data_IF_011780843776
#
_entry.id   IF_011780843776
#
_cell.length_a   1.000
_cell.length_b   1.000
_cell.length_c   1.000
_cell.angle_alpha   90.00
_cell.angle_beta   90.00
_cell.angle_gamma   90.00
#
_symmetry.space_group_name_H-M   'P 1'
#
loop_
_entity.id
_entity.type
_entity.pdbx_description
1 polymer ?
#
# COMPACT_ATOMS: atom_id res chain seq x y z
N UNK A 1 1.52 38.69 -90.29
CA UNK A 1 -0.04 39.25 -90.88
C UNK A 1 -0.01 38.54 -92.06
N UNK A 2 -0.97 37.97 -92.04
CA UNK A 2 -1.27 36.83 -93.38
C UNK A 2 -1.57 37.93 -94.82
N UNK A 3 -0.76 37.61 -95.54
CA UNK A 3 -0.97 37.84 -97.07
C UNK A 3 -2.02 38.00 -97.81
N UNK A 4 -2.66 38.43 -98.89
CA UNK A 4 -3.75 38.45 -99.64
C UNK A 4 -4.01 37.48 -100.05
N UNK A 5 -4.35 36.41 -100.39
CA UNK A 5 -4.53 35.07 -101.32
C UNK A 5 -5.68 35.63 -102.34
N UNK A 6 -5.43 36.16 -103.96
CA UNK A 6 -6.33 36.51 -105.04
C UNK A 6 -7.21 34.58 -105.02
N UNK A 7 -8.32 34.65 -105.06
CA UNK A 7 -8.79 33.44 -105.66
C UNK A 7 -8.92 32.96 -107.33
N UNK A 8 -8.29 31.80 -106.97
CA UNK A 8 -8.04 30.79 -108.57
C UNK A 8 -9.76 31.11 -108.81
N UNK A 9 -9.65 30.81 -110.57
CA UNK A 9 -10.68 30.84 -111.39
C UNK A 9 -10.53 29.59 -112.23
N UNK A 10 -11.93 28.76 -112.13
CA UNK A 10 -11.81 27.81 -112.89
C UNK A 10 -11.18 27.78 -114.38
N UNK A 11 -10.92 26.80 -114.24
CA UNK A 11 -9.90 26.31 -115.85
C UNK A 11 -9.08 27.37 -116.47
N UNK A 12 -9.30 28.43 -115.73
CA UNK A 12 -8.31 30.05 -116.38
C UNK A 12 -8.79 30.11 -117.38
N UNK A 13 -10.59 30.56 -117.64
CA UNK A 13 -11.01 30.75 -119.11
C UNK A 13 -10.34 31.74 -119.32
N UNK A 14 -9.95 32.12 -120.86
CA UNK A 14 -9.46 33.28 -121.04
C UNK A 14 -10.12 34.11 -122.42
N UNK A 15 -9.82 35.70 -121.74
CA UNK A 15 -10.40 36.44 -123.01
C UNK A 15 -9.39 37.42 -123.84
N UNK A 16 -9.67 38.72 -124.36
CA UNK A 16 -8.86 39.31 -125.02
C UNK A 16 -9.00 40.80 -124.44
N UNK A 17 -8.23 41.74 -124.61
CA UNK A 17 -7.90 43.16 -124.70
C UNK A 17 -9.35 43.47 -126.25
N UNK A 18 -9.80 44.10 -125.43
CA UNK A 18 -10.81 45.36 -126.50
C UNK A 18 -10.19 45.68 -127.68
N UNK A 19 -9.28 46.63 -126.46
CA UNK A 19 -8.44 47.81 -127.63
C UNK A 19 -7.04 47.61 -127.04
N UNK A 20 -5.70 48.72 -127.57
CA UNK A 20 -4.67 48.37 -126.91
C UNK A 20 -4.12 49.70 -126.08
N UNK A 21 -3.41 49.01 -125.20
CA UNK A 21 -3.84 48.97 -123.59
C UNK A 21 -1.96 49.80 -123.95
N UNK A 22 -1.27 50.34 -122.94
CA UNK A 22 -0.90 51.73 -122.45
C UNK A 22 0.16 50.41 -121.25
N UNK A 23 1.63 51.49 -120.83
CA UNK A 23 1.94 50.25 -119.42
C UNK A 23 2.28 51.44 -118.16
N UNK A 24 1.11 52.85 -118.84
CA UNK A 24 0.74 53.54 -117.69
C UNK A 24 -0.84 53.37 -116.99
N UNK A 25 -1.86 52.88 -118.08
CA UNK A 25 -3.25 52.73 -117.81
C UNK A 25 -3.53 52.13 -116.56
N UNK A 26 -4.83 52.64 -116.37
CA UNK A 26 -5.18 52.26 -114.61
C UNK A 26 -6.62 51.19 -114.99
N UNK A 27 -7.29 51.49 -116.39
CA UNK A 27 -8.61 50.75 -116.66
C UNK A 27 -8.51 50.17 -118.12
N UNK A 28 -9.04 48.54 -118.55
CA UNK A 28 -8.95 48.68 -119.66
C UNK A 28 -10.05 47.54 -119.92
N UNK A 29 -10.54 47.27 -120.99
CA UNK A 29 -11.92 46.85 -121.62
C UNK A 29 -11.74 45.70 -122.35
N UNK A 30 -12.03 44.40 -121.61
CA UNK A 30 -12.46 42.86 -122.61
C UNK A 30 -13.76 42.84 -123.52
N UNK A 31 -12.86 41.78 -124.25
CA UNK A 31 -13.64 41.20 -125.12
C UNK A 31 -15.50 40.33 -124.09
N UNK A 32 -14.71 39.78 -123.14
CA UNK A 32 -16.25 38.85 -122.16
C UNK A 32 -15.05 38.96 -120.82
N UNK A 33 -15.76 39.86 -120.37
CA UNK A 33 -15.43 40.29 -119.08
C UNK A 33 -15.71 39.06 -117.86
N UNK A 34 -17.35 37.93 -118.37
CA UNK A 34 -17.76 37.49 -117.60
C UNK A 34 -16.90 36.11 -116.98
N UNK A 35 -15.76 35.69 -117.98
CA UNK A 35 -15.06 34.75 -117.93
C UNK A 35 -13.63 34.94 -116.67
N UNK A 36 -13.38 36.17 -116.02
CA UNK A 36 -12.98 36.49 -115.02
C UNK A 36 -13.31 36.77 -114.10
N UNK A 37 -12.22 36.63 -112.65
CA UNK A 37 -13.24 36.38 -111.62
C UNK A 37 -13.65 38.05 -111.09
N UNK A 38 -14.52 37.86 -109.91
CA UNK A 38 -14.67 39.60 -109.43
C UNK A 38 -13.67 39.97 -108.57
N UNK A 39 -13.48 41.26 -108.47
CA UNK A 39 -12.30 42.15 -108.27
C UNK A 39 -11.97 41.50 -106.68
N UNK A 40 -11.17 41.84 -106.08
CA UNK A 40 -9.88 42.07 -106.53
C UNK A 40 -8.91 41.20 -106.80
N UNK A 41 -8.83 41.16 -107.88
CA UNK A 41 -7.77 39.76 -108.13
C UNK A 41 -6.53 40.52 -109.50
N UNK A 42 -6.25 39.08 -109.77
CA UNK A 42 -5.12 39.25 -110.78
C UNK A 42 -5.26 38.81 -111.60
N UNK A 43 -4.62 39.40 -112.63
CA UNK A 43 -4.84 38.89 -114.57
C UNK A 43 -3.24 38.64 -115.07
N UNK A 44 -3.12 38.19 -115.70
CA UNK A 44 -1.82 37.80 -116.42
C UNK A 44 -2.31 37.92 -117.94
N UNK A 45 -1.86 38.90 -118.47
CA UNK A 45 -1.49 39.27 -119.91
C UNK A 45 -0.68 38.79 -121.02
N UNK A 46 -1.17 38.77 -121.85
CA UNK A 46 0.03 37.81 -122.63
C UNK A 46 -0.10 35.95 -122.49
N UNK A 47 0.71 35.30 -123.04
CA UNK A 47 1.10 33.69 -123.13
C UNK A 47 2.26 33.75 -123.60
N UNK A 48 3.52 34.12 -123.43
CA UNK A 48 4.75 33.62 -124.01
C UNK A 48 5.67 34.44 -122.47
N UNK A 49 6.84 34.43 -122.61
CA UNK A 49 7.64 34.64 -121.11
C UNK A 49 7.73 36.27 -121.50
N UNK A 50 6.81 37.32 -121.92
CA UNK A 50 6.94 38.28 -121.46
C UNK A 50 5.74 38.99 -120.97
N UNK A 51 4.61 37.57 -120.43
CA UNK A 51 3.65 37.73 -119.70
C UNK A 51 3.48 38.87 -118.45
N UNK A 52 2.69 39.74 -118.47
CA UNK A 52 2.78 40.39 -117.65
C UNK A 52 1.15 40.45 -116.42
N UNK A 53 1.82 40.23 -114.96
CA UNK A 53 0.87 40.24 -114.00
C UNK A 53 0.23 41.74 -113.69
N UNK A 54 -0.48 41.86 -113.47
CA UNK A 54 -1.61 43.12 -113.32
C UNK A 54 -2.66 42.49 -111.94
N UNK A 55 -2.90 44.05 -111.11
CA UNK A 55 -3.83 43.30 -109.76
C UNK A 55 -4.97 44.68 -110.43
N UNK A 56 -6.31 43.98 -110.16
CA UNK A 56 -7.29 45.26 -110.19
C UNK A 56 -8.06 45.11 -108.90
N UNK A 57 -8.81 45.91 -108.88
CA UNK A 57 -9.63 45.78 -107.85
C UNK A 57 -11.00 46.53 -107.72
N UNK A 58 -11.62 46.32 -109.37
CA UNK A 58 -12.54 46.80 -109.90
C UNK A 58 -13.32 45.90 -111.09
N UNK A 59 -14.47 45.44 -111.43
CA UNK A 59 -14.84 45.40 -112.59
C UNK A 59 -16.67 45.43 -112.86
N UNK A 60 -16.70 45.40 -113.48
CA UNK A 60 -18.19 46.05 -114.40
C UNK A 60 -18.32 45.82 -116.00
N UNK A 61 -19.31 44.33 -116.11
CA UNK A 61 -19.15 43.66 -117.00
C UNK A 61 -17.73 43.56 -117.66
N UNK A 62 -17.61 43.92 -119.09
CA UNK A 62 -16.43 44.04 -119.76
C UNK A 62 -15.21 45.07 -119.43
N UNK A 63 -15.48 46.19 -118.42
CA UNK A 63 -15.05 46.67 -117.93
C UNK A 63 -13.47 46.66 -117.13
N UNK A 64 -12.41 47.03 -116.90
CA UNK A 64 -11.38 46.61 -115.28
C UNK A 64 -11.02 47.75 -115.12
N UNK A 65 -11.19 48.21 -114.03
CA UNK A 65 -10.58 49.22 -112.93
C UNK A 65 -9.82 48.98 -112.04
N UNK A 66 -9.19 50.27 -111.89
CA UNK A 66 -8.39 50.01 -110.53
C UNK A 66 -7.26 49.24 -110.53
N UNK A 67 -6.83 48.69 -111.67
CA UNK A 67 -5.60 48.12 -112.82
C UNK A 67 -4.22 48.88 -111.88
N UNK A 68 -3.44 47.77 -110.92
CA UNK A 68 -2.36 48.03 -111.19
C UNK A 68 -1.42 47.32 -111.98
N UNK A 69 -0.75 47.99 -113.00
CA UNK A 69 0.13 47.35 -114.05
C UNK A 69 1.45 46.98 -113.22
N UNK A 70 2.28 45.67 -113.77
CA UNK A 70 3.47 45.69 -113.39
C UNK A 70 3.54 45.17 -112.18
N UNK A 71 2.70 44.31 -111.70
CA UNK A 71 2.35 43.99 -110.10
C UNK A 71 3.18 42.85 -109.93
N UNK A 72 4.21 42.28 -110.66
CA UNK A 72 5.22 41.70 -110.37
C UNK A 72 6.61 41.57 -111.35
N UNK A 73 6.26 42.15 -112.73
CA UNK A 73 6.71 42.74 -113.67
C UNK A 73 7.18 44.27 -113.48
N UNK A 74 7.61 44.71 -114.33
CA UNK A 74 7.33 45.84 -115.49
C UNK A 74 6.48 46.16 -115.95
N UNK A 75 5.34 46.89 -115.89
CA UNK A 75 4.10 47.35 -116.76
C UNK A 75 4.82 47.51 -118.39
N UNK A 76 3.97 47.00 -119.18
CA UNK A 76 4.11 46.77 -121.08
C UNK A 76 2.93 47.25 -121.57
N UNK A 77 3.30 48.14 -122.76
CA UNK A 77 1.98 48.36 -123.45
C UNK A 77 1.44 46.98 -124.45
N UNK A 78 0.32 46.17 -124.44
CA UNK A 78 0.09 45.15 -124.93
C UNK A 78 -1.09 45.83 -126.61
N UNK A 79 -1.12 45.03 -127.52
CA UNK A 79 -2.04 45.24 -128.82
C UNK A 79 -3.33 44.67 -128.44
N UNK A 80 -4.83 45.14 -129.06
CA UNK A 80 -6.00 44.55 -129.39
C UNK A 80 -6.00 43.24 -129.21
N UNK A 81 -6.43 42.53 -128.57
CA UNK A 81 -6.50 41.01 -128.92
C UNK A 81 -5.87 40.39 -128.15
N UNK A 82 -4.97 41.02 -127.23
CA UNK A 82 -3.82 40.54 -126.35
C UNK A 82 -4.59 39.65 -125.62
N UNK A 83 -4.26 38.74 -124.95
CA UNK A 83 -4.66 37.07 -124.59
C UNK A 83 -4.67 37.50 -123.02
N UNK A 84 -5.78 37.68 -122.29
CA UNK A 84 -5.58 37.52 -121.03
C UNK A 84 -6.05 36.50 -119.71
N UNK A 85 -5.77 36.19 -118.77
CA UNK A 85 -6.57 35.14 -118.06
C UNK A 85 -5.83 35.22 -116.50
N UNK A 86 -6.97 34.79 -115.59
CA UNK A 86 -6.50 34.51 -114.11
C UNK A 86 -5.82 33.21 -114.37
N UNK A 87 -4.13 33.10 -114.29
CA UNK A 87 -3.53 32.14 -114.60
C UNK A 87 -2.59 32.56 -112.78
N UNK A 88 -2.17 30.92 -112.42
CA UNK A 88 -1.41 30.90 -111.20
C UNK A 88 -0.10 31.68 -111.39
N UNK A 89 0.12 32.52 -110.57
CA UNK A 89 1.42 33.32 -110.37
C UNK A 89 2.36 33.21 -109.63
N UNK A 90 3.66 33.49 -109.73
CA UNK A 90 4.79 33.42 -108.38
C UNK A 90 4.12 34.13 -107.55
N UNK A 91 3.52 35.27 -107.04
CA UNK A 91 2.49 35.81 -106.10
C UNK A 91 1.55 34.73 -105.25
N UNK A 92 0.79 34.18 -105.94
CA UNK A 92 -0.03 33.03 -105.71
C UNK A 92 0.77 31.89 -104.81
N UNK A 93 1.89 31.54 -105.41
CA UNK A 93 2.50 30.12 -105.05
C UNK A 93 3.45 31.23 -103.55
N UNK A 94 4.08 32.17 -103.50
CA UNK A 94 4.66 32.71 -102.68
C UNK A 94 3.93 33.07 -101.09
N UNK A 95 2.46 33.87 -101.39
CA UNK A 95 2.25 34.23 -100.75
C UNK A 95 1.18 32.75 -100.11
N UNK A 96 0.85 32.00 -100.60
CA UNK A 96 0.94 30.61 -100.11
C UNK A 96 1.61 29.99 -98.73
N UNK A 97 3.42 29.55 -99.42
CA UNK A 97 4.48 29.42 -98.83
C UNK A 97 4.66 29.96 -97.64
N UNK A 98 4.65 31.60 -97.94
CA UNK A 98 4.50 32.48 -97.17
C UNK A 98 3.67 32.54 -95.59
N UNK A 99 2.57 32.33 -96.60
CA UNK A 99 1.32 32.66 -95.03
C UNK A 99 1.14 31.51 -94.43
N UNK A 100 1.88 29.93 -94.80
CA UNK A 100 1.89 28.51 -93.90
C UNK A 100 3.35 29.04 -93.05
N UNK A 101 4.16 29.75 -94.03
CA UNK A 101 5.61 30.14 -92.95
C UNK A 101 5.24 30.75 -91.64
N UNK A 102 4.36 31.57 -91.51
CA UNK A 102 3.82 32.53 -90.48
C UNK A 102 3.13 31.99 -89.61
N UNK A 103 2.20 30.98 -90.39
CA UNK A 103 1.62 30.22 -89.36
C UNK A 103 2.13 29.10 -88.86
N UNK A 104 3.42 28.32 -89.35
CA UNK A 104 4.26 28.23 -88.37
C UNK A 104 4.85 28.16 -87.43
N UNK A 105 5.38 29.34 -87.70
CA UNK A 105 6.36 29.99 -86.48
C UNK A 105 5.30 30.33 -85.77
N UNK A 106 4.46 31.35 -85.82
CA UNK A 106 2.99 31.75 -84.87
C UNK A 106 2.95 30.32 -83.86
N UNK A 107 2.53 28.92 -84.79
CA UNK A 107 1.93 27.72 -83.60
C UNK A 107 3.87 27.58 -82.88
N UNK A 108 4.48 27.69 -83.26
CA UNK A 108 5.81 27.33 -82.80
C UNK A 108 6.41 28.43 -81.24
N UNK A 109 5.77 29.37 -81.45
CA UNK A 109 5.81 30.79 -80.23
C UNK A 109 4.75 30.34 -79.40
N UNK A 110 3.80 29.34 -79.60
CA UNK A 110 2.66 29.12 -78.43
C UNK A 110 3.75 28.12 -77.44
N UNK A 111 4.21 28.94 -76.55
CA UNK A 111 4.47 27.99 -74.96
C UNK A 111 4.18 28.18 -73.68
N UNK A 112 3.54 27.75 -73.30
CA UNK A 112 2.76 27.27 -71.93
C UNK A 112 3.95 27.09 -70.84
N UNK A 113 3.95 28.06 -69.98
CA UNK A 113 5.05 27.55 -69.14
C UNK A 113 4.58 26.55 -68.08
N UNK A 114 5.61 26.01 -67.47
CA UNK A 114 5.19 25.26 -65.98
C UNK A 114 4.56 26.52 -65.02
N UNK A 115 3.38 26.70 -64.16
CA UNK A 115 3.01 27.42 -63.11
C UNK A 115 3.59 27.53 -62.37
N UNK A 116 3.77 29.32 -61.79
CA UNK A 116 4.48 29.29 -60.70
C UNK A 116 3.09 29.58 -59.57
N UNK A 117 4.36 30.02 -58.24
CA UNK A 117 3.39 30.83 -57.14
C UNK A 117 3.26 32.45 -57.55
N UNK A 118 3.83 33.39 -59.02
CA UNK A 118 3.40 34.04 -59.46
C UNK A 118 3.04 34.24 -60.69
N UNK A 119 3.08 32.76 -61.26
CA UNK A 119 2.90 33.12 -63.05
C UNK A 119 2.20 31.76 -63.57
N UNK A 120 0.75 32.04 -63.92
CA UNK A 120 -0.26 30.78 -63.87
C UNK A 120 0.59 30.50 -65.25
N UNK A 121 0.47 29.03 -65.61
CA UNK A 121 0.85 27.84 -66.80
C UNK A 121 0.43 26.36 -65.91
N UNK A 122 1.08 25.33 -66.14
CA UNK A 122 0.57 24.04 -66.85
C UNK A 122 1.36 22.93 -65.22
N UNK A 123 0.94 22.85 -64.93
CA UNK A 123 0.90 22.21 -63.36
C UNK A 123 0.22 19.89 -63.39
N UNK A 124 1.42 19.32 -62.91
CA UNK A 124 1.00 17.98 -62.71
C UNK A 124 -0.07 18.00 -60.71
N UNK A 125 -0.67 17.57 -61.53
CA UNK A 125 -1.34 16.62 -60.18
C UNK A 125 -0.89 15.64 -59.43
N UNK A 126 -1.03 15.35 -58.12
CA UNK A 126 -0.12 14.34 -57.15
C UNK A 126 -1.00 13.87 -56.50
N UNK A 127 -1.25 12.49 -56.37
CA UNK A 127 -1.52 11.68 -55.17
C UNK A 127 -0.93 11.33 -53.92
N UNK A 128 0.51 12.40 -53.41
CA UNK A 128 1.14 11.95 -52.75
C UNK A 128 0.43 12.68 -51.23
N UNK A 129 0.25 12.35 -49.93
CA UNK A 129 0.12 12.90 -48.58
C UNK A 129 1.02 13.44 -48.24
N UNK A 130 2.47 13.41 -48.43
CA UNK A 130 3.54 13.63 -47.56
C UNK A 130 4.43 14.52 -48.18
N UNK A 131 4.21 14.65 -49.51
CA UNK A 131 5.10 15.62 -50.82
C UNK A 131 5.36 17.05 -50.18
N UNK A 132 6.83 17.76 -50.44
CA UNK A 132 7.15 19.03 -50.13
C UNK A 132 7.32 19.73 -51.60
N UNK A 133 6.72 19.41 -52.55
CA UNK A 133 7.02 19.76 -53.98
C UNK A 133 6.25 20.68 -53.95
N UNK A 134 6.69 21.96 -54.86
CA UNK A 134 5.87 23.15 -55.14
C UNK A 134 5.37 23.33 -56.48
N UNK A 135 6.21 22.12 -56.97
CA UNK A 135 5.40 22.29 -58.63
C UNK A 135 4.22 21.17 -59.16
N UNK A 136 3.74 21.06 -58.72
CA UNK A 136 2.80 19.76 -58.18
C UNK A 136 1.45 20.36 -57.58
N UNK A 137 0.15 20.08 -57.76
CA UNK A 137 -1.13 20.66 -57.35
C UNK A 137 -1.64 19.38 -56.65
N UNK A 138 -2.07 18.79 -54.81
CA UNK A 138 -2.60 18.08 -54.75
C UNK A 138 -3.92 17.90 -55.07
N UNK A 139 -4.31 16.64 -55.35
CA UNK A 139 -5.89 15.74 -55.53
C UNK A 139 -6.29 16.58 -54.75
N UNK A 140 -7.92 16.71 -54.73
CA UNK A 140 -8.82 16.12 -53.61
C UNK A 140 -8.88 14.92 -52.78
N UNK A 141 -8.26 13.60 -53.66
CA UNK A 141 -8.47 12.15 -53.13
C UNK A 141 -7.06 12.28 -52.25
N UNK A 142 -6.22 13.20 -52.53
CA UNK A 142 -4.62 13.34 -51.82
C UNK A 142 -5.23 14.17 -50.16
N UNK A 143 -5.81 15.44 -50.54
CA UNK A 143 -6.35 16.09 -49.00
C UNK A 143 -7.70 15.16 -48.39
N UNK A 144 -8.31 14.17 -49.05
CA UNK A 144 -9.01 13.63 -48.36
C UNK A 144 -8.57 12.48 -47.76
N UNK A 145 -7.31 11.84 -48.19
CA UNK A 145 -6.45 10.41 -47.48
C UNK A 145 -5.67 11.51 -46.17
N UNK A 146 -5.30 12.05 -46.15
CA UNK A 146 -4.28 12.92 -45.10
C UNK A 146 -5.28 13.45 -44.37
N UNK A 147 -6.40 13.90 -44.19
CA UNK A 147 -7.38 14.51 -43.13
C UNK A 147 -8.05 12.81 -42.46
N UNK A 148 -8.06 11.92 -43.17
CA UNK A 148 -8.33 10.61 -42.81
C UNK A 148 -7.69 10.06 -41.97
N UNK A 149 -6.43 10.25 -42.25
CA UNK A 149 -4.87 9.80 -41.43
C UNK A 149 -5.04 10.26 -39.91
N UNK A 150 -5.36 11.63 -40.15
CA UNK A 150 -5.72 12.43 -38.76
C UNK A 150 -7.03 12.16 -38.06
N UNK A 151 -7.79 11.62 -38.33
CA UNK A 151 -8.97 10.89 -38.03
C UNK A 151 -8.50 9.87 -37.15
N UNK A 152 -7.89 8.83 -37.74
CA UNK A 152 -7.62 7.43 -37.30
C UNK A 152 -6.51 7.68 -36.70
N UNK A 153 -5.26 8.55 -36.58
CA UNK A 153 -4.49 9.03 -35.58
C UNK A 153 -5.50 8.92 -34.26
N UNK A 154 -6.02 10.15 -34.20
CA UNK A 154 -6.94 10.87 -33.21
C UNK A 154 -7.45 9.77 -32.46
N UNK A 155 -8.51 8.31 -33.07
CA UNK A 155 -9.20 7.42 -32.83
C UNK A 155 -8.01 6.37 -31.66
N UNK A 156 -6.80 6.24 -32.73
CA UNK A 156 -5.59 5.17 -31.75
C UNK A 156 -5.25 6.18 -30.71
N UNK A 157 -5.25 7.25 -30.08
CA UNK A 157 -5.18 8.19 -29.21
C UNK A 157 -6.15 8.06 -27.95
N UNK A 158 -7.43 8.25 -28.22
CA UNK A 158 -8.24 7.76 -27.83
C UNK A 158 -8.50 6.49 -27.53
N UNK A 159 -8.49 5.59 -28.13
CA UNK A 159 -8.45 3.74 -27.55
C UNK A 159 -7.29 3.71 -26.64
N UNK A 160 -5.99 4.36 -26.60
CA UNK A 160 -5.31 4.08 -25.74
C UNK A 160 -5.24 4.34 -24.46
N UNK A 161 -5.90 5.90 -24.37
CA UNK A 161 -6.10 6.79 -23.43
C UNK A 161 -7.49 5.77 -22.38
N UNK A 162 -8.58 5.74 -23.42
CA UNK A 162 -9.38 4.41 -22.59
C UNK A 162 -8.94 3.20 -22.19
N UNK A 163 -8.34 2.46 -23.03
CA UNK A 163 -7.59 1.59 -22.21
C UNK A 163 -6.39 1.46 -21.11
N UNK A 164 -6.17 2.97 -20.65
CA UNK A 164 -5.57 2.91 -19.30
C UNK A 164 -6.33 3.83 -18.52
N UNK A 165 -7.72 3.50 -18.91
CA UNK A 165 -8.82 3.82 -17.61
C UNK A 165 -9.17 5.55 -17.75
N UNK A 166 -8.51 6.39 -18.56
CA UNK A 166 -8.80 7.66 -18.71
C UNK A 166 -9.39 7.96 -19.94
N UNK A 167 -10.77 8.14 -19.58
CA UNK A 167 -12.28 8.32 -20.53
C UNK A 167 -12.06 9.52 -21.50
N UNK A 168 -11.97 9.24 -22.69
CA UNK A 168 -11.94 9.57 -24.22
C UNK A 168 -12.59 9.57 -25.00
N UNK A 169 -13.31 10.42 -25.89
CA UNK A 169 -13.72 10.39 -26.92
C UNK A 169 -13.44 10.93 -28.48
N UNK A 170 -13.37 10.24 -29.65
CA UNK A 170 -13.22 11.27 -30.76
C UNK A 170 -13.82 12.38 -31.11
N UNK A 171 -15.18 12.70 -30.53
CA UNK A 171 -15.71 13.54 -30.44
C UNK A 171 -15.48 15.21 -29.59
N UNK A 172 -14.25 14.73 -29.31
CA UNK A 172 -13.54 15.99 -28.34
C UNK A 172 -11.97 16.60 -28.93
N UNK A 173 -11.83 17.88 -27.99
CA UNK A 173 -10.58 18.74 -29.14
C UNK A 173 -9.27 17.89 -28.73
N UNK A 174 -8.35 18.21 -29.86
CA UNK A 174 -7.40 18.15 -29.09
C UNK A 174 -6.36 18.35 -28.14
N UNK A 175 -6.51 19.20 -27.91
CA UNK A 175 -6.46 20.12 -26.55
C UNK A 175 -7.26 19.12 -25.55
N UNK A 176 -8.63 19.04 -25.32
CA UNK A 176 -8.93 18.26 -24.70
C UNK A 176 -8.11 16.89 -24.08
N UNK A 177 -7.62 16.54 -25.83
CA UNK A 177 -6.99 14.85 -25.22
C UNK A 177 -5.50 15.11 -24.63
N UNK A 178 -5.29 16.02 -25.31
CA UNK A 178 -3.43 16.45 -24.41
C UNK A 178 -3.41 16.95 -23.19
N UNK A 179 -4.63 17.53 -22.52
CA UNK A 179 -4.98 17.75 -21.34
C UNK A 179 -5.70 16.52 -20.14
N UNK A 180 -5.75 15.33 -21.15
CA UNK A 180 -6.16 14.25 -20.67
C UNK A 180 -4.85 13.46 -20.20
N UNK A 181 -3.91 13.84 -21.59
CA UNK A 181 -2.71 12.91 -21.40
C UNK A 181 -1.85 13.47 -20.75
N UNK A 182 -1.94 14.47 -20.45
CA UNK A 182 -0.56 15.48 -19.28
C UNK A 182 -1.58 14.83 -17.87
N UNK A 183 -2.76 14.50 -17.66
CA UNK A 183 -3.10 14.24 -16.17
C UNK A 183 -3.42 12.99 -16.19
N UNK A 184 -2.87 11.98 -17.57
CA UNK A 184 -2.24 10.26 -16.78
C UNK A 184 -1.42 10.42 -15.91
N UNK A 185 -1.41 11.02 -14.52
CA UNK A 185 -1.27 10.66 -13.14
C UNK A 185 -0.81 9.24 -12.84
N UNK A 186 -0.03 8.63 -13.27
CA UNK A 186 0.16 7.58 -12.33
C UNK A 186 0.42 7.12 -11.54
N UNK A 187 0.38 8.37 -10.59
CA UNK A 187 0.97 7.75 -8.90
C UNK A 187 -0.47 8.92 -8.36
N UNK A 188 -0.91 8.55 -7.14
CA UNK A 188 -1.43 9.00 -6.63
C UNK A 188 -1.63 9.13 -4.88
N UNK A 189 -0.62 8.24 -4.27
CA UNK A 189 -0.25 8.19 -3.34
C UNK A 189 0.38 9.14 -2.66
N UNK A 190 -0.16 9.51 -1.82
CA UNK A 190 0.27 10.69 -0.22
C UNK A 190 1.88 10.18 0.26
N UNK A 191 2.33 8.43 0.47
CA UNK A 191 3.28 8.68 1.06
C UNK A 191 4.13 9.36 0.64
N UNK A 192 5.23 9.87 1.69
CA UNK A 192 6.54 9.83 2.02
C UNK A 192 7.45 9.18 1.91
N UNK A 193 8.85 9.46 1.78
CA UNK A 193 9.98 8.01 1.70
C UNK A 193 9.64 7.65 3.10
N UNK A 194 9.54 8.35 4.50
CA UNK A 194 9.51 7.91 5.50
C UNK A 194 8.21 6.91 6.03
N UNK A 195 7.62 6.66 5.36
CA UNK A 195 6.02 5.92 5.51
C UNK A 195 6.44 4.33 4.77
N UNK A 196 7.19 4.44 4.14
CA UNK A 196 7.93 3.19 3.20
C UNK A 196 9.27 2.70 3.51
N UNK A 197 9.03 1.63 3.61
CA UNK A 197 10.41 0.45 3.87
C UNK A 197 11.71 0.84 3.38
N UNK A 198 12.21 1.12 4.31
CA UNK A 198 13.62 1.07 3.47
C UNK A 198 14.01 0.06 2.58
N UNK A 199 14.37 0.87 1.29
CA UNK A 199 15.01 -0.05 0.20
C UNK A 199 13.34 -0.33 -1.38
N UNK A 200 12.48 -0.40 -0.36
CA UNK A 200 11.50 -0.76 -1.50
C UNK A 200 11.09 0.72 -1.62
N UNK A 201 10.48 0.18 -3.31
CA UNK A 201 10.17 1.47 -4.31
C UNK A 201 8.56 1.58 -3.90
N UNK A 202 8.24 2.81 -4.41
CA UNK A 202 6.64 3.52 -4.57
C UNK A 202 6.75 4.34 -4.84
N UNK A 203 5.83 5.39 -5.14
CA UNK A 203 5.17 6.27 -6.47
C UNK A 203 4.36 7.03 -5.76
N UNK A 204 4.43 8.73 -5.53
CA UNK A 204 3.20 9.72 -5.18
C UNK A 204 3.00 10.31 -6.34
N UNK A 205 2.05 11.59 -5.84
CA UNK A 205 1.79 12.69 -6.26
C UNK A 205 2.85 13.62 -7.20
N UNK A 206 3.98 13.74 -6.18
CA UNK A 206 5.15 14.54 -6.86
C UNK A 206 6.33 13.90 -7.40
N UNK A 207 6.52 12.23 -7.33
CA UNK A 207 7.62 11.84 -8.06
C UNK A 207 7.81 10.27 -8.06
N UNK A 208 7.99 9.32 -9.39
CA UNK A 208 7.49 8.21 -9.15
C UNK A 208 8.82 7.69 -9.26
N UNK A 209 9.20 6.56 -9.19
CA UNK A 209 9.99 5.22 -8.29
C UNK A 209 11.24 5.71 -6.84
N UNK A 210 10.25 6.70 -6.18
CA UNK A 210 10.67 7.43 -5.06
C UNK A 210 11.34 5.77 -3.96
N UNK A 211 12.39 5.63 -3.70
CA UNK A 211 12.58 4.57 -2.29
C UNK A 211 12.78 4.74 -1.01
N UNK A 212 11.84 4.02 -0.24
CA UNK A 212 11.36 4.07 1.11
C UNK A 212 12.87 4.19 1.91
N UNK A 213 12.78 4.86 3.00
CA UNK A 213 13.34 4.98 4.12
C UNK A 213 13.07 4.89 5.92
N UNK A 214 12.32 3.92 5.98
CA UNK A 214 11.39 4.03 7.12
C UNK A 214 12.53 2.68 7.44
N UNK A 215 13.12 2.44 8.44
CA UNK A 215 14.13 1.45 9.02
C UNK A 215 13.08 -0.05 9.31
N UNK A 216 13.39 -1.04 8.52
CA UNK A 216 13.41 -2.05 9.40
C UNK A 216 13.99 -2.00 10.38
N UNK A 217 13.72 -2.63 11.64
CA UNK A 217 14.36 -3.17 12.92
C UNK A 217 14.75 -4.51 12.81
N UNK A 218 14.18 -5.50 12.41
CA UNK A 218 14.29 -7.20 12.64
C UNK A 218 13.22 -7.66 11.77
N UNK A 219 13.77 -8.85 10.92
CA UNK A 219 12.78 -9.20 10.61
C UNK A 219 12.33 -11.05 11.26
N UNK A 220 13.43 -11.25 12.50
CA UNK A 220 13.50 -11.80 13.30
C UNK A 220 12.00 -11.64 14.18
N UNK A 221 11.87 -13.09 15.00
CA UNK A 221 10.78 -12.35 16.34
C UNK A 221 11.47 -11.86 17.43
N UNK A 222 10.89 -10.66 18.21
CA UNK A 222 11.56 -10.49 18.63
C UNK A 222 10.76 -10.29 20.43
N UNK A 223 11.70 -11.04 21.39
CA UNK A 223 11.50 -11.43 22.72
C UNK A 223 11.81 -10.22 23.64
N UNK A 224 10.86 -9.81 24.09
CA UNK A 224 10.77 -8.15 24.98
C UNK A 224 10.89 -9.65 26.33
N UNK A 225 11.95 -9.48 27.47
CA UNK A 225 11.45 -9.92 28.78
C UNK A 225 11.41 -9.13 29.51
N UNK A 226 10.25 -8.88 30.24
CA UNK A 226 9.95 -8.31 31.08
C UNK A 226 11.22 -7.67 32.83
N UNK A 227 11.45 -6.70 32.87
CA UNK A 227 12.26 -6.65 34.14
C UNK A 227 11.85 -5.43 34.90
N UNK A 228 12.70 -4.67 35.91
CA UNK A 228 12.61 -3.29 36.61
C UNK A 228 12.68 -2.40 36.29
N UNK A 229 13.54 -2.43 35.17
CA UNK A 229 13.99 -1.34 33.80
C UNK A 229 12.93 -1.06 32.61
N UNK A 230 12.41 0.12 31.89
CA UNK A 230 11.89 0.38 31.00
C UNK A 230 12.26 0.17 29.92
N UNK A 231 11.96 -0.92 28.67
CA UNK A 231 12.32 -1.38 27.26
C UNK A 231 11.24 -0.57 26.68
N UNK A 232 12.37 0.28 25.53
CA UNK A 232 11.74 0.97 25.23
C UNK A 232 11.95 0.65 23.41
N UNK A 233 11.22 0.16 22.74
CA UNK A 233 11.52 -0.11 21.14
C UNK A 233 11.77 1.46 20.17
N UNK A 234 12.71 1.34 19.39
CA UNK A 234 13.16 2.56 18.51
C UNK A 234 11.87 2.67 17.53
N UNK A 235 12.09 3.80 17.21
CA UNK A 235 10.71 3.67 15.78
C UNK A 235 11.05 3.27 14.53
N UNK A 236 10.32 2.49 13.96
CA UNK A 236 10.66 1.78 12.63
C UNK A 236 9.92 0.50 12.47
N UNK A 237 9.94 -0.03 11.29
CA UNK A 237 9.14 -1.70 10.95
C UNK A 237 9.89 -2.69 11.76
N UNK A 238 8.60 -3.67 12.39
CA UNK A 238 9.44 -4.83 12.94
C UNK A 238 8.51 -5.79 12.21
N UNK A 239 9.46 -6.35 11.64
CA UNK A 239 9.01 -7.91 10.11
C UNK A 239 7.94 -8.75 11.29
N UNK A 240 8.78 -9.29 12.24
CA UNK A 240 8.32 -10.57 13.09
C UNK A 240 7.51 -10.23 14.32
N UNK A 241 6.99 -11.17 14.78
CA UNK A 241 6.18 -11.13 15.93
C UNK A 241 7.29 -10.65 17.26
N UNK A 242 6.08 -9.67 17.64
CA UNK A 242 6.98 -8.85 19.20
C UNK A 242 6.34 -10.27 20.37
N UNK A 243 7.43 -10.62 20.97
CA UNK A 243 6.68 -11.84 22.33
C UNK A 243 6.59 -11.23 23.32
N UNK A 244 6.08 -10.84 24.36
CA UNK A 244 6.31 -10.29 25.55
C UNK A 244 5.77 -11.44 26.32
N UNK A 245 6.36 -12.88 27.22
CA UNK A 245 5.77 -13.96 28.09
C UNK A 245 5.11 -13.23 29.00
N UNK A 246 4.18 -13.92 29.34
CA UNK A 246 3.65 -14.01 30.91
C UNK A 246 4.54 -14.41 31.96
N UNK A 247 4.67 -14.07 32.82
CA UNK A 247 4.90 -14.82 34.19
C UNK A 247 4.09 -15.68 35.07
N UNK A 248 4.40 -16.79 35.00
CA UNK A 248 3.19 -17.46 35.33
C UNK A 248 3.41 -17.54 37.31
N UNK A 249 4.48 -16.71 37.99
CA UNK A 249 4.44 -16.56 39.09
C UNK A 249 3.75 -15.58 39.65
N UNK A 250 2.89 -14.45 37.97
CA UNK A 250 2.18 -13.42 38.78
C UNK A 250 0.87 -13.80 39.10
N UNK A 251 0.71 -14.02 40.24
CA UNK A 251 -0.39 -14.89 41.18
C UNK A 251 -0.83 -13.86 42.37
N UNK A 252 -1.48 -13.92 42.92
CA UNK A 252 -2.02 -13.14 44.03
C UNK A 252 -1.67 -13.82 45.22
N UNK A 253 -1.20 -14.62 45.46
CA UNK A 253 -1.09 -15.69 46.32
C UNK A 253 0.88 -15.31 46.68
N UNK A 254 1.76 -14.65 45.53
CA UNK A 254 2.94 -14.53 45.60
C UNK A 254 2.89 -12.77 45.74
N UNK A 255 2.00 -12.21 45.87
CA UNK A 255 1.78 -10.56 46.11
C UNK A 255 1.56 -10.81 47.38
N UNK A 256 2.32 -9.34 48.76
CA UNK A 256 1.99 -9.15 49.29
C UNK A 256 0.51 -8.32 49.41
N UNK A 257 -0.08 -8.43 50.31
CA UNK A 257 -1.41 -7.69 50.89
C UNK A 257 -0.99 -6.57 50.46
N UNK A 258 -1.91 -5.68 49.92
CA UNK A 258 -1.84 -4.00 49.91
C UNK A 258 -0.82 -3.28 48.94
N UNK A 259 -0.32 -4.34 48.13
CA UNK A 259 0.56 -4.34 46.90
C UNK A 259 0.12 -4.78 45.16
N UNK A 260 0.26 -4.10 44.24
CA UNK A 260 -0.17 -4.33 43.39
C UNK A 260 1.03 -4.56 42.19
N UNK A 261 1.05 -5.59 41.23
CA UNK A 261 1.63 -5.30 39.91
C UNK A 261 0.94 -5.78 38.97
N UNK A 262 0.85 -5.25 37.96
CA UNK A 262 0.01 -5.23 36.39
C UNK A 262 -1.10 -6.06 37.08
N UNK A 263 -1.82 -5.30 37.64
CA UNK A 263 -3.64 -5.11 37.98
C UNK A 263 -3.19 -6.83 38.77
N UNK A 264 -2.73 -7.36 38.76
CA UNK A 264 -3.10 -8.03 40.18
C UNK A 264 -2.65 -7.81 41.61
N UNK A 265 -3.78 -7.59 42.46
CA UNK A 265 -3.56 -7.35 43.98
C UNK A 265 -3.36 -8.86 44.69
N UNK A 266 -2.33 -8.53 45.76
CA UNK A 266 -1.94 -8.97 46.50
C UNK A 266 -2.82 -9.52 47.77
N UNK A 267 -2.48 -11.03 48.02
CA UNK A 267 -3.26 -11.61 49.14
C UNK A 267 -2.27 -12.34 50.66
N UNK A 268 -1.37 -12.22 50.06
CA UNK A 268 -0.06 -13.13 51.27
C UNK A 268 -0.50 -12.56 52.26
N UNK A 269 -0.22 -12.83 53.33
CA UNK A 269 -0.35 -13.03 54.86
C UNK A 269 0.42 -13.86 55.26
N UNK A 270 1.54 -12.82 56.32
CA UNK A 270 2.93 -14.07 56.83
C UNK A 270 2.27 -14.32 58.62
N UNK A 271 1.49 -14.22 58.82
CA UNK A 271 0.92 -14.75 60.30
C UNK A 271 -0.52 -15.05 60.40
N UNK A 272 -1.12 -16.03 60.97
CA UNK A 272 -2.02 -16.44 61.42
C UNK A 272 -2.35 -17.34 62.82
N UNK A 273 -3.17 -16.41 63.89
CA UNK A 273 -3.45 -16.81 64.96
C UNK A 273 -4.82 -17.45 65.14
N UNK A 274 -5.04 -18.77 65.93
CA UNK A 274 -6.14 -19.06 65.94
C UNK A 274 -6.61 -19.88 67.62
N UNK A 275 -7.66 -18.86 67.75
CA UNK A 275 -8.26 -19.16 69.13
C UNK A 275 -8.65 -20.18 69.48
N UNK A 276 -8.67 -21.11 70.39
CA UNK A 276 -9.38 -22.60 70.52
C UNK A 276 -10.68 -22.18 71.62
N UNK A 277 -11.83 -22.66 70.61
CA UNK A 277 -13.51 -22.65 71.34
C UNK A 277 -13.70 -23.80 72.09
N UNK A 278 -13.36 -24.04 73.52
CA UNK A 278 -14.02 -24.63 74.46
C UNK A 278 -12.87 -24.85 75.88
N UNK A 279 -13.74 -24.88 76.74
CA UNK A 279 -13.27 -25.09 78.41
C UNK A 279 -12.28 -26.55 77.99
N UNK A 280 -11.39 -26.58 78.18
CA UNK A 280 -10.63 -27.38 78.31
C UNK A 280 -10.79 -28.07 79.77
N UNK A 281 -11.48 -28.83 80.43
CA UNK A 281 -11.47 -29.39 81.61
C UNK A 281 -11.43 -30.75 81.95
N UNK A 282 -10.14 -31.44 82.10
CA UNK A 282 -9.82 -33.00 82.02
C UNK A 282 -10.01 -33.23 83.41
N UNK A 283 -10.33 -34.09 84.24
CA UNK A 283 -10.18 -34.87 85.26
C UNK A 283 -9.85 -36.05 85.02
N UNK A 284 -9.27 -36.35 85.52
CA UNK A 284 -8.50 -38.08 85.78
C UNK A 284 -9.13 -38.90 87.25
N UNK A 285 -9.71 -39.44 87.35
CA UNK A 285 -10.06 -40.30 88.81
C UNK A 285 -9.57 -41.59 88.61
N UNK A 286 -8.47 -42.79 88.50
CA UNK A 286 -8.68 -44.23 88.61
C UNK A 286 -7.72 -44.73 89.48
N UNK A 287 -7.35 -45.93 89.80
CA UNK A 287 -6.54 -46.73 90.80
C UNK A 287 -5.18 -46.54 89.79
N UNK A 288 -4.37 -45.95 90.73
CA UNK A 288 -3.29 -45.75 89.85
C UNK A 288 -1.98 -46.66 90.44
N UNK A 289 -1.82 -47.54 89.25
CA UNK A 289 -0.84 -48.46 89.33
C UNK A 289 1.02 -47.74 89.33
N UNK A 290 1.92 -48.30 90.36
CA UNK A 290 3.06 -47.93 90.30
C UNK A 290 3.84 -48.03 88.76
N UNK A 291 4.48 -47.16 88.38
CA UNK A 291 5.91 -46.97 87.18
C UNK A 291 4.93 -47.35 85.83
N UNK A 292 3.73 -47.07 85.28
CA UNK A 292 3.19 -46.81 84.63
C UNK A 292 2.13 -45.43 84.19
N UNK A 293 2.45 -44.17 84.05
CA UNK A 293 1.66 -43.10 83.59
C UNK A 293 0.73 -43.38 82.81
N UNK A 294 -0.04 -43.10 83.07
CA UNK A 294 -2.03 -43.07 81.76
C UNK A 294 -1.83 -41.46 81.68
N UNK A 295 -1.42 -41.25 80.24
CA UNK A 295 -1.35 -40.45 79.07
C UNK A 295 -2.83 -39.82 78.80
N UNK A 296 -3.37 -38.20 78.24
CA UNK A 296 -4.19 -37.80 78.48
C UNK A 296 -3.95 -36.88 77.23
N UNK A 297 -4.50 -37.22 76.14
CA UNK A 297 -3.91 -36.00 74.66
C UNK A 297 -5.12 -34.48 75.18
N UNK A 298 -4.28 -33.62 75.38
CA UNK A 298 -4.54 -32.49 75.57
C UNK A 298 -4.79 -31.50 74.15
N UNK A 299 -3.75 -31.30 73.28
CA UNK A 299 -4.03 -30.22 72.01
C UNK A 299 -3.06 -31.31 71.19
N UNK A 300 -2.99 -31.42 69.79
CA UNK A 300 -2.00 -31.40 68.85
C UNK A 300 -0.91 -29.77 68.31
N UNK A 301 0.58 -30.22 68.15
CA UNK A 301 1.64 -29.16 67.93
C UNK A 301 1.75 -28.80 66.27
N UNK A 302 1.85 -27.85 65.38
CA UNK A 302 1.75 -27.88 64.54
C UNK A 302 2.99 -28.94 63.70
N UNK A 303 3.34 -29.77 62.54
CA UNK A 303 4.13 -30.61 62.44
C UNK A 303 4.92 -29.80 61.45
N UNK A 304 4.77 -28.53 60.88
CA UNK A 304 5.59 -28.05 59.73
C UNK A 304 6.48 -26.94 60.37
N UNK A 305 6.80 -26.48 61.59
CA UNK A 305 7.12 -25.11 62.16
C UNK A 305 7.34 -24.60 63.75
N UNK A 306 6.80 -23.13 63.28
CA UNK A 306 7.71 -22.99 65.45
C UNK A 306 5.50 -22.71 65.76
N UNK A 307 5.53 -23.38 66.52
CA UNK A 307 4.18 -23.09 67.68
C UNK A 307 4.62 -22.32 68.89
N UNK A 308 3.55 -21.32 68.76
CA UNK A 308 3.44 -20.65 69.92
C UNK A 308 2.11 -20.65 70.45
N UNK A 309 2.06 -21.18 71.20
CA UNK A 309 1.47 -21.50 72.84
C UNK A 309 0.76 -20.65 73.35
N UNK A 310 0.09 -19.33 73.77
CA UNK A 310 0.17 -18.73 74.81
C UNK A 310 -1.53 -18.32 75.43
N UNK A 311 -1.26 -18.36 76.67
CA UNK A 311 -2.26 -18.67 77.47
C UNK A 311 -3.05 -17.06 77.89
N UNK A 312 -3.99 -16.28 77.33
CA UNK A 312 -4.85 -15.50 77.88
C UNK A 312 -5.24 -15.09 79.28
N UNK A 313 -5.34 -16.43 79.56
CA UNK A 313 -5.93 -16.00 81.45
C UNK A 313 -5.09 -17.38 82.13
N UNK A 314 -5.47 -17.91 83.21
CA UNK A 314 -5.17 -18.73 84.07
C UNK A 314 -5.06 -19.95 83.96
N UNK A 315 -4.16 -21.21 82.76
CA UNK A 315 -4.24 -22.49 82.61
C UNK A 315 -3.48 -23.17 83.29
N UNK A 316 -4.30 -23.75 84.57
CA UNK A 316 -4.04 -24.53 85.47
C UNK A 316 -3.62 -26.07 85.74
N UNK A 317 -2.87 -26.56 86.11
CA UNK A 317 -2.48 -27.88 86.55
C UNK A 317 -2.60 -28.19 87.86
N UNK A 318 -3.73 -29.19 88.26
CA UNK A 318 -3.53 -28.90 89.44
C UNK A 318 -3.69 -30.49 89.99
N UNK A 319 -3.06 -31.19 91.02
CA UNK A 319 -3.41 -32.46 92.03
C UNK A 319 -3.92 -32.31 93.19
N UNK A 320 -4.65 -33.51 93.57
CA UNK A 320 -5.38 -33.73 95.01
C UNK A 320 -4.71 -34.94 95.48
N UNK A 321 -4.01 -35.05 96.18
CA UNK A 321 -3.55 -36.21 97.33
C UNK A 321 -4.42 -36.26 98.62
N UNK A 322 -5.38 -37.39 98.91
CA UNK A 322 -5.76 -37.99 99.81
C UNK A 322 -4.77 -38.65 100.66
N UNK A 323 -4.75 -38.80 102.07
CA UNK A 323 -4.11 -38.99 103.25
C UNK A 323 -2.95 -40.01 103.02
N UNK A 324 -1.50 -40.45 103.23
CA UNK A 324 -0.93 -41.62 103.48
C UNK A 324 -0.44 -41.42 100.66
N UNK A 325 -0.80 -40.32 100.23
CA UNK A 325 -0.29 -40.95 98.97
C UNK A 325 -0.06 -39.32 98.24
N UNK A 326 0.79 -40.32 97.23
CA UNK A 326 1.55 -39.02 96.96
C UNK A 326 1.19 -39.25 95.39
N UNK A 327 0.54 -37.87 94.78
CA UNK A 327 0.21 -37.74 93.35
C UNK A 327 1.15 -36.99 92.81
N UNK A 328 1.78 -37.43 91.40
CA UNK A 328 2.42 -36.40 90.58
C UNK A 328 1.46 -36.25 89.23
N UNK A 329 1.21 -35.13 88.90
CA UNK A 329 1.14 -34.69 87.90
C UNK A 329 2.08 -33.97 87.02
N UNK A 330 1.76 -34.37 85.79
CA UNK A 330 2.82 -33.63 84.43
C UNK A 330 2.85 -33.35 83.39
N UNK A 331 3.37 -32.30 82.86
CA UNK A 331 2.52 -32.29 81.59
C UNK A 331 3.92 -32.43 80.58
N UNK A 332 3.48 -33.36 79.29
CA UNK A 332 4.98 -34.03 78.48
C UNK A 332 4.26 -33.32 77.52
N UNK A 333 5.11 -33.13 76.25
CA UNK A 333 5.39 -33.26 75.08
C UNK A 333 5.46 -35.05 74.41
N UNK A 334 4.22 -35.46 73.75
CA UNK A 334 4.18 -36.62 73.89
C UNK A 334 3.93 -36.81 72.45
N UNK A 335 4.37 -38.33 71.64
CA UNK A 335 4.26 -38.73 70.92
C UNK A 335 3.60 -40.19 70.64
N UNK A 336 2.49 -40.90 70.05
CA UNK A 336 1.85 -42.04 69.86
C UNK A 336 3.59 -42.82 68.65
N UNK A 337 4.05 -43.89 69.19
CA UNK A 337 5.13 -45.08 69.03
C UNK A 337 4.31 -45.69 68.16
N UNK A 338 5.16 -46.42 67.29
CA UNK A 338 4.29 -47.73 66.01
C UNK A 338 3.24 -48.31 66.45
N UNK A 339 3.54 -48.68 67.79
CA UNK A 339 2.65 -49.87 68.40
C UNK A 339 0.96 -48.44 68.70
N UNK A 340 1.18 -47.46 69.11
CA UNK A 340 -0.17 -46.14 69.09
C UNK A 340 -0.21 -46.22 70.62
N UNK A 341 0.68 -46.44 71.60
CA UNK A 341 1.61 -46.31 72.45
C UNK A 341 2.18 -44.48 73.11
N UNK A 342 1.25 -43.77 73.78
CA UNK A 342 2.46 -42.56 74.04
C UNK A 342 3.77 -43.00 74.70
N UNK A 343 4.57 -41.98 74.15
CA UNK A 343 6.16 -41.42 74.59
C UNK A 343 6.19 -40.69 74.75
N UNK A 344 6.67 -40.16 76.21
CA UNK A 344 6.85 -39.08 76.39
C UNK A 344 8.37 -38.31 75.83
N UNK A 345 8.36 -37.69 75.14
CA UNK A 345 9.85 -36.80 74.29
C UNK A 345 10.55 -35.98 75.13
N UNK A 346 9.50 -35.01 76.15
CA UNK A 346 9.66 -33.97 76.90
C UNK A 346 9.02 -34.46 77.89
N UNK A 347 9.20 -34.07 79.13
CA UNK A 347 8.41 -33.78 80.25
C UNK A 347 8.63 -32.45 81.08
N UNK A 348 7.77 -31.74 80.73
CA UNK A 348 7.62 -30.44 81.30
C UNK A 348 7.65 -30.36 82.73
N UNK A 349 8.18 -29.39 83.40
CA UNK A 349 8.74 -29.37 84.46
C UNK A 349 7.82 -30.02 85.89
N UNK A 350 7.68 -30.90 86.69
CA UNK A 350 7.08 -31.49 87.74
C UNK A 350 6.87 -30.51 88.57
N UNK A 351 5.60 -31.01 89.14
CA UNK A 351 4.94 -30.55 90.51
C UNK A 351 4.46 -31.89 91.25
N UNK A 352 5.42 -32.08 92.50
CA UNK A 352 4.60 -32.85 93.31
C UNK A 352 3.91 -32.20 94.79
N UNK A 353 2.47 -33.19 94.41
CA UNK A 353 1.87 -33.15 95.80
C UNK A 353 2.97 -33.53 97.23
N UNK A 354 3.57 -32.91 98.32
CA UNK A 354 4.31 -33.57 99.52
C UNK A 354 3.37 -33.63 100.53
N UNK A 355 3.21 -35.33 100.55
CA UNK A 355 3.01 -35.90 101.81
C UNK A 355 2.25 -35.12 102.91
N UNK A 356 1.27 -35.02 103.78
CA UNK A 356 1.29 -34.69 105.41
C UNK A 356 -0.05 -35.76 105.61
N UNK A 357 0.35 -35.89 106.73
CA UNK A 357 -0.39 -37.34 107.53
C UNK A 357 -1.66 -36.82 107.99
N UNK A 358 -2.17 -35.96 107.70
CA UNK A 358 -3.55 -35.19 108.43
C UNK A 358 -4.60 -34.53 107.54
N UNK A 359 -4.20 -34.24 106.41
CA UNK A 359 -5.04 -33.07 105.83
C UNK A 359 -5.08 -33.91 103.52
N UNK A 360 -6.16 -33.42 103.16
CA UNK A 360 -6.01 -33.16 102.03
C UNK A 360 -5.38 -31.54 101.42
N UNK A 361 -4.47 -32.35 100.61
CA UNK A 361 -3.98 -31.03 99.67
C UNK A 361 -4.07 -31.01 98.26
N UNK A 362 -4.65 -29.70 98.04
CA UNK A 362 -5.04 -29.77 95.95
C UNK A 362 -3.23 -28.29 95.81
N UNK A 363 -2.54 -28.45 94.92
CA UNK A 363 -1.79 -27.89 94.75
C UNK A 363 -1.99 -27.51 92.91
N UNK A 364 -1.75 -26.36 92.50
CA UNK A 364 -1.99 -25.51 91.28
C UNK A 364 -1.17 -24.84 91.22
N UNK A 365 -0.48 -25.22 89.63
CA UNK A 365 0.40 -24.29 88.50
C UNK A 365 -0.22 -23.62 87.18
N UNK A 366 -0.03 -22.54 86.72
CA UNK A 366 -0.03 -22.29 85.72
C UNK A 366 1.15 -22.51 84.54
N UNK A 367 0.48 -22.15 83.39
CA UNK A 367 1.20 -22.52 82.26
C UNK A 367 1.47 -20.91 81.50
N UNK A 368 1.46 -20.25 81.49
CA UNK A 368 1.45 -18.74 80.57
C UNK A 368 2.19 -18.85 79.14
N UNK A 369 3.27 -19.58 79.08
CA UNK A 369 3.51 -19.38 77.51
C UNK A 369 4.28 -20.42 77.17
N UNK A 370 4.11 -21.00 76.31
CA UNK A 370 4.48 -22.29 75.89
C UNK A 370 4.80 -22.24 74.30
N UNK A 371 6.18 -21.80 74.01
CA UNK A 371 7.00 -21.77 72.70
C UNK A 371 7.64 -23.37 72.17
N UNK A 372 7.06 -23.67 71.08
CA UNK A 372 8.04 -24.65 70.64
C UNK A 372 8.11 -24.46 69.27
N UNK A 373 9.52 -24.90 69.19
CA UNK A 373 10.40 -25.00 67.79
C UNK A 373 10.67 -26.08 67.54
N UNK A 374 9.36 -26.77 66.70
CA UNK A 374 10.18 -28.32 65.91
C UNK A 374 11.68 -28.31 65.12
N UNK A 375 11.77 -27.11 64.35
CA UNK A 375 13.10 -27.37 63.73
C UNK A 375 14.26 -27.19 64.75
N UNK A 376 14.35 -26.40 65.34
CA UNK A 376 15.46 -26.21 66.35
C UNK A 376 15.48 -27.13 67.73
N UNK A 377 14.17 -27.79 67.93
CA UNK A 377 14.12 -28.97 69.12
C UNK A 377 14.34 -28.21 69.98
N UNK A 378 13.92 -27.26 70.64
CA UNK A 378 13.69 -26.44 71.57
C UNK A 378 12.25 -26.14 71.99
N UNK A 379 12.72 -25.71 73.41
CA UNK A 379 10.57 -25.79 73.97
C UNK A 379 10.95 -24.70 75.32
N UNK A 380 10.72 -23.42 74.84
CA UNK A 380 10.33 -22.48 75.45
C UNK A 380 9.15 -22.16 76.74
N UNK A 381 9.07 -22.02 77.88
CA UNK A 381 8.16 -22.50 78.22
C UNK A 381 7.98 -21.19 79.92
N UNK A 382 6.84 -20.26 80.18
CA UNK A 382 6.62 -19.90 80.95
C UNK A 382 6.06 -20.19 82.30
N UNK A 383 6.53 -20.47 83.85
CA UNK A 383 5.29 -21.22 84.64
C UNK A 383 5.55 -20.33 85.71
N UNK A 384 3.65 -20.00 86.55
CA UNK A 384 3.92 -19.48 87.44
C UNK A 384 3.07 -20.61 89.12
N UNK A 385 3.30 -20.06 90.55
CA UNK A 385 3.25 -20.78 91.11
C UNK A 385 1.76 -20.12 91.98
N UNK A 386 0.76 -21.22 92.94
CA UNK A 386 -0.49 -20.59 93.57
C UNK A 386 0.48 -19.53 94.09
N UNK A 387 -0.50 -18.47 94.14
CA UNK A 387 0.23 -17.24 94.87
C UNK A 387 0.75 -15.94 94.34
N UNK A 388 1.55 -15.97 93.69
CA UNK A 388 2.05 -15.44 92.65
C UNK A 388 1.72 -15.67 90.81
N UNK A 389 1.59 -15.06 90.58
CA UNK A 389 0.90 -15.00 89.44
C UNK A 389 1.62 -13.78 88.46
N UNK A 390 2.54 -12.85 88.98
CA UNK A 390 2.49 -12.14 88.54
C UNK A 390 4.51 -12.08 87.84
N UNK A 391 5.23 -12.50 88.54
CA UNK A 391 6.44 -13.14 87.79
C UNK A 391 6.64 -14.23 87.68
N UNK A 392 6.54 -14.45 85.88
CA UNK A 392 6.27 -15.98 85.68
C UNK A 392 7.93 -16.55 85.42
N UNK A 393 8.49 -18.05 85.93
CA UNK A 393 9.77 -18.25 85.64
C UNK A 393 10.01 -18.39 84.41
N UNK A 394 10.82 -18.37 82.95
CA UNK A 394 11.17 -18.77 82.47
C UNK A 394 11.70 -20.39 82.29
N UNK A 395 11.74 -21.23 81.30
CA UNK A 395 12.87 -22.48 81.18
C UNK A 395 12.42 -22.88 80.41
N UNK A 396 14.24 -23.02 79.46
CA UNK A 396 14.24 -23.93 77.99
C UNK A 396 14.79 -25.21 78.62
N UNK A 397 13.72 -26.45 77.62
CA UNK A 397 14.39 -27.44 77.59
C UNK A 397 14.17 -27.65 76.16
N UNK A 398 15.23 -28.88 76.20
CA UNK A 398 15.71 -29.70 74.75
C UNK A 398 15.08 -30.30 74.76
N UNK A 399 14.16 -31.43 73.46
CA UNK A 399 14.06 -32.60 73.09
C UNK A 399 15.59 -33.62 72.56
N UNK A 400 15.59 -34.44 73.05
CA UNK A 400 17.30 -35.22 73.12
C UNK A 400 17.13 -35.85 72.14
N UNK A 401 16.34 -36.54 71.41
CA UNK A 401 16.39 -37.95 69.99
C UNK A 401 14.63 -37.63 69.52
N UNK A 402 15.10 -38.13 68.04
CA UNK A 402 13.81 -38.36 67.69
C UNK A 402 12.85 -37.39 66.53
N UNK A 403 12.33 -37.95 65.34
CA UNK A 403 11.38 -36.83 64.45
C UNK A 403 10.23 -36.28 65.72
N UNK A 404 10.03 -34.85 65.41
CA UNK A 404 9.12 -34.19 66.09
C UNK A 404 7.90 -33.53 65.30
N UNK A 405 7.20 -34.46 64.03
CA UNK A 405 6.45 -34.97 63.74
C UNK A 405 5.29 -34.92 64.62
N UNK A 406 3.78 -34.77 64.35
CA UNK A 406 3.00 -35.39 65.40
C UNK A 406 2.79 -35.02 66.87
N UNK A 407 3.92 -34.50 67.26
CA UNK A 407 4.03 -33.79 68.73
C UNK A 407 2.29 -33.55 69.25
N UNK A 408 2.00 -33.88 70.49
CA UNK A 408 0.64 -33.88 71.42
C UNK A 408 1.18 -33.19 72.55
N UNK A 409 0.86 -32.23 73.30
CA UNK A 409 0.48 -31.77 74.49
C UNK A 409 -0.09 -32.75 75.58
N UNK A 410 0.10 -33.90 75.97
CA UNK A 410 -0.34 -34.42 77.20
C UNK A 410 -0.51 -34.83 78.66
N UNK A 411 -1.10 -34.46 79.22
CA UNK A 411 -1.47 -34.82 80.65
C UNK A 411 -1.06 -36.24 81.35
N UNK A 412 0.27 -36.67 81.76
CA UNK A 412 0.28 -37.59 82.58
C UNK A 412 0.54 -37.65 84.26
N UNK A 413 -0.32 -39.06 84.84
CA UNK A 413 -0.43 -39.09 86.13
C UNK A 413 0.54 -40.29 86.76
N UNK A 414 0.76 -40.13 87.76
CA UNK A 414 1.72 -41.30 88.20
C UNK A 414 1.58 -41.10 90.35
N UNK A 415 1.40 -42.18 90.78
CA UNK A 415 1.51 -41.88 92.42
C UNK A 415 2.11 -43.34 92.73
N UNK A 416 2.55 -42.75 93.64
CA UNK A 416 3.09 -43.37 94.81
C UNK A 416 2.24 -44.10 96.00
N UNK A 417 1.81 -45.34 96.29
CA UNK A 417 0.99 -45.30 97.42
C UNK A 417 1.90 -46.83 97.69
N UNK A 418 1.37 -47.17 99.04
CA UNK A 418 1.98 -48.33 100.02
C UNK A 418 0.11 -48.82 100.02
N UNK A 419 -0.87 -48.50 100.23
CA UNK A 419 -2.43 -48.88 100.11
C UNK A 419 -3.20 -48.63 98.90
N UNK A 420 -4.48 -49.43 98.63
CA UNK A 420 -5.17 -49.43 97.60
C UNK A 420 -6.45 -48.63 97.98
N UNK A 421 -6.48 -47.39 98.20
CA UNK A 421 -7.44 -46.51 98.27
C UNK A 421 -8.32 -45.26 97.36
N UNK A 422 -8.88 -45.58 96.70
CA UNK A 422 -9.36 -44.75 95.69
C UNK A 422 -9.80 -43.66 96.14
N UNK A 423 -9.36 -42.58 95.30
CA UNK A 423 -9.63 -41.12 95.92
C UNK A 423 -9.02 -40.07 95.90
N UNK A 424 -7.52 -39.73 94.68
CA UNK A 424 -6.67 -38.84 94.33
C UNK A 424 -7.18 -38.56 93.10
N UNK A 425 -7.16 -36.96 92.62
CA UNK A 425 -7.37 -36.54 91.73
C UNK A 425 -6.06 -35.82 90.88
N UNK A 426 -6.36 -36.07 89.28
CA UNK A 426 -5.78 -35.30 88.87
C UNK A 426 -6.48 -34.23 87.53
N UNK A 427 -6.13 -33.13 87.84
CA UNK A 427 -7.07 -31.77 86.60
C UNK A 427 -6.37 -31.02 86.21
N UNK A 428 -6.86 -31.10 84.80
CA UNK A 428 -5.85 -30.01 83.86
C UNK A 428 -7.01 -29.32 83.66
N UNK A 429 -6.61 -27.59 83.89
CA UNK A 429 -8.23 -26.94 83.31
C UNK A 429 -7.42 -25.33 82.39
N UNK A 430 -8.24 -25.47 81.69
CA UNK A 430 -8.42 -24.39 80.75
C UNK A 430 -9.10 -23.35 80.48
N UNK A 431 -9.30 -22.26 80.77
CA UNK A 431 -10.64 -21.55 80.76
C UNK A 431 -11.21 -21.25 79.18
N UNK A 432 -12.12 -21.01 78.52
CA UNK A 432 -12.63 -20.79 77.15
C UNK A 432 -11.93 -19.40 76.83
N UNK A 433 -11.66 -19.57 75.54
CA UNK A 433 -10.81 -18.47 75.20
C UNK A 433 -9.51 -18.34 75.60
N UNK A 434 -8.67 -19.32 76.13
CA UNK A 434 -7.77 -19.08 76.67
C UNK A 434 -6.58 -19.41 76.00
N UNK A 435 -6.94 -20.49 75.15
CA UNK A 435 -5.57 -20.56 74.14
C UNK A 435 -5.28 -20.12 72.87
N UNK A 436 -4.02 -19.65 72.57
CA UNK A 436 -4.30 -18.68 71.01
C UNK A 436 -2.75 -19.41 70.83
N UNK A 437 -3.09 -20.15 69.19
CA UNK A 437 -1.72 -21.00 68.56
C UNK A 437 -1.51 -19.70 67.54
N UNK A 438 -0.40 -19.90 67.55
CA UNK A 438 0.13 -19.40 66.40
C UNK A 438 1.10 -20.42 65.38
N UNK A 439 1.05 -20.26 64.51
CA UNK A 439 1.76 -20.66 63.28
C UNK A 439 3.02 -20.15 62.93
#
# INVERSE_FOLDING_TARGET
MLETMYPAAVNSRQTELAEAIDDTQTSFTVLDGSVLPPAPNLLTLGTDESAETVLYTGKTDNEITGVTRGFESGAVSWAAGTKLARFFTAHDHDTFRENIADLDQRLSDIVIPPASLTEQGIVMLSKSTTGSRDDVAATESAVAAAFQYGVERKAEVVAALNSIGVPASTSESWDSLITKTADILRAVGDAEPSDVRAGKSFSNTEKIDIVGTLPERTTDILTITPGVITKTNPAGIYGGDIIVPGEPNLVSGNILVGKTIYDVSGSFKPTEFKELPNMLDVTYMGPYTNDNPVFQELMKVNDSGKTLIKATSSLSLSSTAIVNTKVTTKLHLCVKDTSGKWVSKCELWWYTGVDYPSATYTTTRYLNDLYIDVQAKTITYKYSSYGDMTSPSTRVDSISSGSLEGLTLCMATTSTISSNTNGSMSRFRAPSGTLIIGY
#
